data_IF_030374065742
#
_entry.id   IF_030374065742
#
_cell.length_a   1.000
_cell.length_b   1.000
_cell.length_c   1.000
_cell.angle_alpha   90.00
_cell.angle_beta   90.00
_cell.angle_gamma   90.00
#
_symmetry.space_group_name_H-M   'P 1'
#
loop_
_entity.id
_entity.type
_entity.pdbx_description
1 polymer ?
#
# COMPACT_ATOMS: atom_id res chain seq x y z
N UNK A 1 9.74 15.82 22.69
CA UNK A 1 8.31 15.50 22.80
C UNK A 1 7.94 14.24 21.86
N UNK A 2 7.31 13.71 23.30
CA UNK A 2 7.56 11.95 23.36
C UNK A 2 6.11 11.48 22.62
N UNK A 3 6.22 11.29 21.37
CA UNK A 3 4.70 10.52 20.72
C UNK A 3 5.15 9.16 21.06
N UNK A 4 5.18 8.88 22.10
CA UNK A 4 5.13 7.46 22.68
C UNK A 4 3.64 6.56 22.59
N UNK A 5 3.11 6.52 21.34
CA UNK A 5 2.03 5.79 21.18
C UNK A 5 2.24 4.46 21.42
N UNK A 6 2.03 3.69 22.28
CA UNK A 6 1.86 2.63 22.15
C UNK A 6 0.63 1.37 21.80
N UNK A 7 1.11 1.11 20.57
CA UNK A 7 -0.15 0.39 20.18
C UNK A 7 -0.82 -0.44 20.75
N UNK A 8 -0.56 -0.38 21.63
CA UNK A 8 -1.70 -1.03 22.96
C UNK A 8 -2.83 -0.05 23.53
N UNK A 9 -2.65 0.61 23.20
CA UNK A 9 -3.62 2.43 23.55
C UNK A 9 -4.22 2.41 21.89
N UNK A 10 -3.87 2.28 20.88
CA UNK A 10 -4.80 2.51 19.95
C UNK A 10 -5.98 1.57 19.79
N UNK A 11 -6.95 2.45 19.87
CA UNK A 11 -8.13 2.02 19.41
C UNK A 11 -8.47 1.52 17.98
N UNK A 12 -8.75 0.40 18.23
CA UNK A 12 -8.96 -0.90 17.03
C UNK A 12 -10.34 -0.27 15.91
N UNK A 13 -9.71 0.27 14.69
CA UNK A 13 -10.48 0.37 13.80
C UNK A 13 -11.75 -0.54 13.51
N UNK A 14 -12.63 0.26 13.50
CA UNK A 14 -13.69 -0.92 13.42
C UNK A 14 -14.97 -0.13 12.83
N UNK A 15 -16.29 -0.85 12.47
CA UNK A 15 -17.36 -0.88 12.00
C UNK A 15 -18.46 0.15 13.26
N UNK A 16 -18.70 0.50 13.13
CA UNK A 16 -20.07 1.11 14.29
C UNK A 16 -21.45 0.57 14.25
N UNK A 17 -21.70 -0.04 15.17
CA UNK A 17 -23.49 -0.32 15.06
C UNK A 17 -24.73 0.19 14.15
N UNK A 18 -24.61 1.37 14.81
CA UNK A 18 -25.20 2.45 14.19
C UNK A 18 -25.28 3.05 12.82
N UNK A 19 -24.56 2.19 12.20
CA UNK A 19 -23.96 2.76 10.92
C UNK A 19 -22.56 3.83 10.96
N UNK A 20 -21.97 3.93 9.96
CA UNK A 20 -20.26 4.29 10.00
C UNK A 20 -19.14 3.56 10.44
N UNK A 21 -18.07 4.11 10.29
CA UNK A 21 -16.82 3.10 10.48
C UNK A 21 -15.89 4.64 11.13
N UNK A 22 -14.80 3.64 12.18
CA UNK A 22 -13.47 4.43 12.17
C UNK A 22 -12.43 4.10 11.63
N UNK A 23 -11.82 4.56 10.62
CA UNK A 23 -10.89 4.20 10.07
C UNK A 23 -9.65 5.43 10.99
N UNK A 24 -8.37 4.46 11.15
CA UNK A 24 -7.38 5.27 12.00
C UNK A 24 -5.69 5.21 10.61
N UNK A 25 -5.52 6.72 10.56
CA UNK A 25 -4.25 6.29 9.67
C UNK A 25 -2.99 6.80 10.27
N UNK A 26 -2.33 6.29 10.16
CA UNK A 26 -0.83 6.24 11.06
C UNK A 26 0.20 6.44 10.21
N UNK A 27 1.39 6.86 10.61
CA UNK A 27 2.38 7.13 9.45
C UNK A 27 3.68 6.61 10.63
N UNK A 28 4.41 5.80 9.62
CA UNK A 28 5.85 5.21 10.68
C UNK A 28 7.45 5.12 10.05
N UNK A 29 8.09 6.14 10.57
CA UNK A 29 9.25 6.58 9.89
C UNK A 29 10.14 5.00 9.98
N UNK A 30 11.24 4.76 9.21
CA UNK A 30 11.44 3.47 8.64
C UNK A 30 13.20 4.07 8.69
N UNK A 31 13.92 3.45 8.34
CA UNK A 31 15.64 3.50 7.98
C UNK A 31 16.23 4.87 8.66
N UNK A 32 15.87 5.04 10.12
CA UNK A 32 15.89 6.29 10.53
C UNK A 32 17.76 6.26 11.34
N UNK A 33 18.13 4.49 11.75
CA UNK A 33 19.43 4.17 12.21
C UNK A 33 18.86 4.60 13.88
N UNK A 34 17.42 4.37 14.17
CA UNK A 34 16.78 4.15 15.47
C UNK A 34 15.90 3.11 15.60
N UNK A 35 16.81 1.99 16.69
CA UNK A 35 16.44 1.05 16.83
C UNK A 35 15.09 1.24 17.55
N UNK A 36 14.60 2.45 18.03
CA UNK A 36 13.22 2.36 18.72
C UNK A 36 12.41 2.36 17.31
N UNK A 37 12.29 3.24 16.50
CA UNK A 37 11.56 3.14 15.28
C UNK A 37 11.50 2.17 14.64
N UNK A 38 12.42 0.87 14.40
CA UNK A 38 12.15 0.04 14.00
C UNK A 38 11.74 -1.24 14.83
N UNK A 39 11.17 -0.86 16.60
CA UNK A 39 11.25 -1.71 17.44
C UNK A 39 8.84 -0.87 17.10
N UNK A 40 8.82 0.35 17.22
CA UNK A 40 7.45 1.01 16.86
C UNK A 40 7.04 0.15 15.27
N UNK A 41 7.82 0.30 14.42
CA UNK A 41 7.27 -0.26 13.00
C UNK A 41 7.20 -1.94 12.88
N UNK A 42 7.46 -2.27 13.28
CA UNK A 42 7.47 -3.83 13.70
C UNK A 42 6.19 -4.30 13.78
N UNK A 43 5.99 -3.29 15.54
CA UNK A 43 4.45 -3.63 16.01
C UNK A 43 3.55 -3.00 15.68
N UNK A 44 3.31 -2.31 14.51
CA UNK A 44 2.00 -2.10 13.79
C UNK A 44 2.48 -2.96 12.44
N UNK A 45 3.56 -3.55 12.36
CA UNK A 45 3.32 -3.99 10.78
C UNK A 45 2.44 -5.23 10.73
N UNK A 46 1.80 -5.79 12.22
CA UNK A 46 0.95 -6.92 12.11
C UNK A 46 -0.45 -6.75 12.25
N UNK A 47 -0.87 -4.98 12.58
CA UNK A 47 -2.02 -4.58 12.97
C UNK A 47 -2.88 -4.03 12.27
N UNK A 48 -2.13 -3.18 10.99
CA UNK A 48 -2.64 -2.65 9.95
C UNK A 48 -3.08 -3.77 8.73
N UNK A 49 -4.88 -3.08 8.12
CA UNK A 49 -4.96 -3.44 7.18
C UNK A 49 -4.85 -3.38 5.96
N UNK A 50 -3.98 -1.98 6.01
CA UNK A 50 -3.34 -1.43 4.40
C UNK A 50 -1.87 -1.22 4.95
N UNK A 51 -0.97 -1.28 3.80
CA UNK A 51 0.57 -0.96 4.08
C UNK A 51 0.70 -0.23 2.61
N UNK A 52 1.49 1.17 2.72
CA UNK A 52 1.52 2.05 1.69
C UNK A 52 3.36 2.29 2.00
N UNK A 53 4.04 1.38 1.41
CA UNK A 53 5.67 1.86 1.40
C UNK A 53 6.10 2.73 0.62
N UNK A 54 6.81 4.14 0.97
CA UNK A 54 6.89 4.87 0.36
C UNK A 54 8.87 4.66 -0.01
N UNK A 55 8.98 4.79 -1.53
CA UNK A 55 10.56 4.35 -1.75
C UNK A 55 11.29 5.65 -2.22
N UNK A 56 12.30 5.96 -1.38
CA UNK A 56 13.38 7.28 -1.58
C UNK A 56 13.90 6.86 -2.80
N UNK A 57 14.31 6.12 -3.33
CA UNK A 57 14.68 6.33 -5.17
C UNK A 57 13.76 6.85 -5.92
N UNK A 58 12.40 6.45 -5.87
CA UNK A 58 11.62 6.90 -6.45
C UNK A 58 11.09 8.32 -6.33
N UNK A 59 11.60 9.18 -5.14
CA UNK A 59 11.65 10.96 -5.02
C UNK A 59 13.02 11.17 -5.83
N UNK A 60 14.18 10.67 -5.67
CA UNK A 60 15.30 11.33 -6.24
C UNK A 60 15.48 10.75 -8.19
N UNK A 61 14.58 10.13 -8.37
CA UNK A 61 14.35 9.65 -9.84
C UNK A 61 12.97 11.05 -10.13
N UNK A 62 12.46 11.99 -9.17
CA UNK A 62 11.25 12.99 -9.57
C UNK A 62 10.01 12.06 -10.35
N UNK A 63 9.99 11.19 -9.63
CA UNK A 63 8.74 9.57 -10.25
C UNK A 63 7.78 9.99 -9.06
N UNK A 64 6.69 10.08 -9.33
CA UNK A 64 5.83 10.70 -7.90
C UNK A 64 4.75 9.94 -8.77
N UNK A 65 3.71 9.06 -7.78
CA UNK A 65 3.88 8.64 -6.21
C UNK A 65 4.82 7.98 -6.42
N UNK A 66 5.56 8.44 -4.71
CA UNK A 66 7.14 7.75 -4.38
C UNK A 66 6.66 5.78 -4.21
N UNK A 67 5.57 5.43 -4.31
CA UNK A 67 5.02 4.40 -3.78
C UNK A 67 5.98 2.99 -4.04
N UNK A 68 6.09 2.21 -3.10
CA UNK A 68 6.66 0.68 -3.42
C UNK A 68 5.37 -0.39 -3.71
N UNK A 69 5.18 -0.21 -5.06
CA UNK A 69 3.79 -1.69 -5.15
C UNK A 69 4.59 -3.03 -4.48
N UNK A 70 5.42 -2.88 -4.58
CA UNK A 70 6.04 -4.75 -4.22
C UNK A 70 6.03 -4.82 -3.15
N UNK A 71 6.13 -3.58 -1.70
CA UNK A 71 6.37 -3.77 -0.51
C UNK A 71 4.67 -3.17 0.23
N UNK A 72 3.81 -2.74 -1.00
CA UNK A 72 2.92 -2.48 -0.26
C UNK A 72 1.63 -3.15 -0.59
N UNK A 73 0.53 -3.13 0.31
CA UNK A 73 -0.58 -4.83 0.36
C UNK A 73 -1.70 -4.16 0.91
N UNK A 74 -2.87 -5.01 0.95
CA UNK A 74 -3.92 -4.98 1.68
C UNK A 74 -4.34 -6.00 1.98
N UNK A 75 -4.41 -6.09 3.46
CA UNK A 75 -4.85 -7.07 3.95
C UNK A 75 -5.94 -7.65 3.73
N UNK A 76 -6.29 -9.33 3.04
CA UNK A 76 -7.73 -9.59 2.94
C UNK A 76 -8.44 -9.28 1.41
N UNK A 77 -7.38 -8.65 0.47
CA UNK A 77 -8.09 -8.25 -0.82
C UNK A 77 -9.05 -8.43 -1.30
N UNK A 78 -9.52 -9.77 -1.43
CA UNK A 78 -10.28 -11.21 -1.34
C UNK A 78 -11.62 -10.57 -1.37
N UNK A 79 -11.42 -10.15 0.21
CA UNK A 79 -12.93 -9.31 0.29
C UNK A 79 -13.62 -7.90 0.15
N UNK A 80 -12.60 -7.39 -0.17
CA UNK A 80 -12.78 -6.11 -1.33
C UNK A 80 -12.91 -5.72 -2.46
N UNK A 81 -12.10 -7.20 -3.14
CA UNK A 81 -12.62 -7.17 -4.61
C UNK A 81 -13.40 -7.93 -5.53
N UNK A 82 -14.21 -8.47 -6.43
CA UNK A 82 -14.81 -9.30 -6.85
C UNK A 82 -13.94 -10.25 -7.77
N UNK A 83 -14.32 -11.30 -7.98
CA UNK A 83 -13.18 -12.72 -8.03
C UNK A 83 -12.47 -12.11 -9.47
N UNK A 84 -12.88 -11.46 -10.20
CA UNK A 84 -12.17 -11.10 -11.75
C UNK A 84 -11.69 -10.03 -11.77
N UNK A 85 -11.37 -9.13 -10.85
CA UNK A 85 -10.79 -8.15 -10.58
C UNK A 85 -9.50 -8.71 -9.83
N UNK A 86 -9.70 -9.80 -8.99
CA UNK A 86 -8.55 -10.43 -8.14
C UNK A 86 -7.62 -10.87 -8.81
N UNK A 87 -8.10 -11.53 -9.53
CA UNK A 87 -7.45 -12.54 -10.77
C UNK A 87 -6.74 -11.53 -11.44
N UNK A 88 -7.12 -10.49 -11.93
CA UNK A 88 -6.36 -9.20 -13.01
C UNK A 88 -5.20 -8.95 -12.19
N UNK A 89 -5.42 -8.38 -11.26
CA UNK A 89 -5.06 -7.82 -9.94
C UNK A 89 -3.56 -9.07 -9.29
N UNK A 90 -3.79 -9.97 -9.71
CA UNK A 90 -3.25 -11.18 -9.04
C UNK A 90 -1.80 -11.24 -10.24
N UNK A 91 -2.61 -11.78 -11.25
CA UNK A 91 -1.25 -11.15 -12.66
C UNK A 91 -0.85 -9.99 -12.93
N UNK A 92 -1.42 -9.30 -12.53
CA UNK A 92 -0.44 -7.46 -12.79
C UNK A 92 0.50 -7.60 -11.52
N UNK A 93 0.92 -7.95 -10.25
CA UNK A 93 1.50 -8.62 -9.02
C UNK A 93 2.66 -9.33 -10.02
N UNK A 94 2.49 -10.33 -10.55
CA UNK A 94 3.44 -11.35 -10.48
C UNK A 94 4.44 -10.68 -12.10
N UNK A 95 3.74 -9.64 -12.90
CA UNK A 95 4.40 -8.64 -13.61
C UNK A 95 5.26 -8.06 -13.46
N UNK A 96 4.84 -7.43 -12.58
CA UNK A 96 5.28 -6.02 -11.47
C UNK A 96 6.20 -6.91 -10.97
N UNK A 97 6.64 -8.05 -10.05
CA UNK A 97 7.04 -8.21 -9.13
C UNK A 97 8.71 -8.31 -9.73
N UNK A 98 8.92 -8.59 -10.69
CA UNK A 98 10.76 -8.78 -11.33
C UNK A 98 11.03 -7.43 -11.75
N UNK A 99 10.55 -6.51 -11.67
CA UNK A 99 10.97 -5.10 -12.19
C UNK A 99 11.39 -4.34 -11.05
N UNK A 100 11.73 -3.51 -10.86
CA UNK A 100 12.52 -2.46 -9.77
C UNK A 100 11.47 -1.44 -9.46
N UNK A 101 11.44 -1.08 -8.44
CA UNK A 101 10.43 -0.13 -7.75
C UNK A 101 10.02 1.04 -8.60
N UNK A 102 11.36 1.50 -9.77
CA UNK A 102 11.06 2.37 -10.67
C UNK A 102 10.64 2.08 -11.87
N UNK A 103 10.64 1.00 -12.32
CA UNK A 103 10.56 0.42 -13.59
C UNK A 103 8.91 0.46 -13.41
N UNK A 104 8.52 -0.52 -12.08
CA UNK A 104 7.24 -1.14 -11.70
C UNK A 104 6.38 0.64 -11.87
N UNK A 105 6.96 1.42 -11.54
CA UNK A 105 6.19 2.60 -11.19
C UNK A 105 5.82 3.37 -12.48
N UNK A 106 6.90 3.55 -13.29
CA UNK A 106 7.28 3.98 -14.17
C UNK A 106 5.58 3.19 -15.52
N UNK A 107 5.92 2.11 -15.48
CA UNK A 107 4.95 1.42 -16.56
C UNK A 107 3.58 1.65 -15.94
N UNK A 108 3.21 1.53 -14.61
CA UNK A 108 1.94 1.80 -14.43
C UNK A 108 1.49 3.15 -14.46
N UNK A 109 2.25 4.38 -14.21
CA UNK A 109 1.81 5.47 -14.58
C UNK A 109 1.54 5.95 -16.05
N UNK A 110 2.11 4.98 -17.14
CA UNK A 110 2.24 5.18 -18.21
C UNK A 110 0.90 4.33 -18.65
N UNK A 111 0.77 3.25 -18.25
CA UNK A 111 -0.41 2.38 -18.46
C UNK A 111 -1.54 3.37 -17.71
N UNK A 112 -1.79 3.89 -17.02
CA UNK A 112 -2.57 4.79 -16.31
C UNK A 112 -3.42 5.89 -16.69
N UNK A 113 -2.44 6.58 -17.30
CA UNK A 113 -2.83 7.47 -17.85
C UNK A 113 -3.53 6.92 -19.10
N UNK A 114 -3.12 6.27 -19.93
CA UNK A 114 -3.93 5.85 -21.10
C UNK A 114 -5.03 5.44 -20.86
N UNK A 115 -5.68 5.49 -19.73
CA UNK A 115 -7.17 4.63 -19.20
C UNK A 115 -8.16 5.27 -18.44
N UNK A 116 -9.25 5.39 -18.34
CA UNK A 116 -10.19 6.17 -17.75
C UNK A 116 -10.48 5.81 -16.11
N UNK A 117 -10.21 4.68 -15.84
CA UNK A 117 -10.43 4.08 -14.78
C UNK A 117 -9.87 2.70 -14.35
N UNK A 118 -9.88 2.24 -13.02
CA UNK A 118 -9.36 1.28 -12.67
C UNK A 118 -9.47 0.01 -13.61
N UNK A 119 -10.89 -0.26 -13.59
CA UNK A 119 -11.77 -1.39 -14.63
C UNK A 119 -10.92 -1.52 -16.07
N UNK A 120 -11.01 -0.23 -16.84
CA UNK A 120 -10.16 -0.56 -17.89
C UNK A 120 -9.13 -0.91 -18.09
N UNK A 121 -8.63 -0.02 -17.16
CA UNK A 121 -6.92 -0.41 -16.82
C UNK A 121 -6.52 -1.94 -16.95
N UNK A 122 -7.45 -2.18 -15.67
CA UNK A 122 -7.48 -4.01 -15.44
C UNK A 122 -7.53 -4.60 -16.65
N UNK A 123 -9.23 -4.25 -17.30
CA UNK A 123 -8.96 -5.15 -18.71
C UNK A 123 -7.74 -4.69 -19.67
N UNK A 124 -7.31 -3.72 -20.16
CA UNK A 124 -6.21 -3.73 -21.10
C UNK A 124 -5.17 -4.63 -20.33
N UNK A 125 -4.76 -4.99 -18.99
CA UNK A 125 -3.52 -5.84 -18.78
C UNK A 125 -3.96 -7.31 -18.67
N UNK A 126 -5.20 -8.12 -19.20
CA UNK A 126 -5.28 -8.99 -19.71
C UNK A 126 -5.36 -9.90 -20.82
N UNK A 127 -5.26 -8.52 -21.91
CA UNK A 127 -5.19 -8.85 -23.09
C UNK A 127 -3.83 -9.27 -23.67
#
# INVERSE_FOLDING_TARGET
MDACCHAEDSPPARNIEEGGSLTIIATALIDTGSRMDDVIFEEFKGTGNMEIHLERKLVDKRVFPAIDINKSGTRKEELLLPKDELNRVWILRKVLNPLSPVETMELLLDKLSKTRGNAEFLAAMSG
#
